data_IF_612982330967
#
_entry.id   IF_612982330967
#
_cell.length_a   1.000
_cell.length_b   1.000
_cell.length_c   1.000
_cell.angle_alpha   90.00
_cell.angle_beta   90.00
_cell.angle_gamma   90.00
#
_symmetry.space_group_name_H-M   'P 1'
#
loop_
_entity.id
_entity.type
_entity.pdbx_description
1 polymer ?
#
# COMPACT_ATOMS: atom_id res chain seq x y z
N UNK A 1 16.33 11.65 -24.20
CA UNK A 1 15.99 10.60 -23.52
C UNK A 1 15.50 10.85 -22.46
N UNK A 2 14.22 11.24 -21.98
CA UNK A 2 14.07 11.70 -21.20
C UNK A 2 13.49 10.36 -20.29
N UNK A 3 14.04 10.98 -18.60
CA UNK A 3 14.53 9.79 -17.58
C UNK A 3 12.99 9.22 -17.34
N UNK A 4 12.45 8.10 -17.78
CA UNK A 4 11.05 7.72 -16.76
C UNK A 4 11.13 7.18 -15.82
N UNK A 5 12.29 7.24 -14.92
CA UNK A 5 12.45 6.54 -13.89
C UNK A 5 11.56 7.52 -12.74
N UNK A 6 10.45 8.49 -13.10
CA UNK A 6 9.63 9.07 -12.19
C UNK A 6 7.92 8.70 -12.16
N UNK A 7 7.56 9.05 -10.82
CA UNK A 7 5.95 9.13 -11.40
C UNK A 7 5.39 10.25 -12.02
N UNK A 8 4.71 9.82 -12.85
CA UNK A 8 3.38 11.28 -13.42
C UNK A 8 2.72 11.17 -11.98
N UNK A 9 2.14 12.63 -12.08
CA UNK A 9 1.12 12.82 -11.42
C UNK A 9 -0.12 11.86 -11.43
N UNK A 10 -1.04 11.56 -12.13
CA UNK A 10 -1.74 10.61 -12.12
C UNK A 10 -1.54 9.08 -12.16
N UNK A 11 -0.34 8.87 -12.13
CA UNK A 11 -0.22 7.64 -11.49
C UNK A 11 -0.02 7.63 -10.04
N UNK A 12 0.43 8.94 -8.97
CA UNK A 12 0.65 8.80 -8.13
C UNK A 12 -0.81 9.22 -7.26
N UNK A 13 -1.69 10.02 -8.49
CA UNK A 13 -3.05 9.99 -8.27
C UNK A 13 -3.71 8.44 -8.34
N UNK A 14 -3.82 7.86 -8.99
CA UNK A 14 -4.26 6.07 -9.16
C UNK A 14 -3.79 5.50 -7.80
N UNK A 15 -2.60 5.48 -7.25
CA UNK A 15 -1.96 4.93 -6.19
C UNK A 15 -3.02 5.59 -5.13
N UNK A 16 -3.67 6.52 -4.70
CA UNK A 16 -4.46 7.65 -3.93
C UNK A 16 -5.94 6.81 -3.77
N UNK A 17 -6.28 6.94 -5.29
CA UNK A 17 -8.11 6.36 -5.34
C UNK A 17 -8.02 4.35 -4.99
N UNK A 18 -6.64 3.50 -5.36
CA UNK A 18 -6.57 2.45 -4.83
C UNK A 18 -6.14 2.57 -3.43
N UNK A 19 -5.60 3.05 -2.94
CA UNK A 19 -5.73 3.37 -1.57
C UNK A 19 -6.92 3.74 -0.73
N UNK A 20 -7.81 4.46 -1.72
CA UNK A 20 -8.96 4.58 -0.81
C UNK A 20 -9.68 3.51 -1.08
N UNK A 21 -9.91 2.76 -1.82
CA UNK A 21 -10.54 1.87 -2.55
C UNK A 21 -10.30 0.68 -1.82
N UNK A 22 -9.45 0.47 -1.37
CA UNK A 22 -8.97 -0.94 -0.30
C UNK A 22 -8.78 -0.89 0.77
N UNK A 23 -8.37 0.61 1.40
CA UNK A 23 -8.63 0.76 2.71
C UNK A 23 -9.79 1.49 3.69
N UNK A 24 -10.58 2.00 2.33
CA UNK A 24 -11.59 2.88 2.70
C UNK A 24 -12.81 1.79 3.94
N UNK A 25 -13.41 1.08 2.99
CA UNK A 25 -13.82 -0.21 3.92
C UNK A 25 -14.03 -0.93 5.18
N UNK A 26 -12.48 -0.95 5.31
CA UNK A 26 -11.69 -1.11 6.66
C UNK A 26 -11.79 -0.29 7.71
N UNK A 27 -12.26 1.17 7.56
CA UNK A 27 -11.96 2.22 8.45
C UNK A 27 -13.09 2.96 8.72
N UNK A 28 -14.25 2.43 9.60
CA UNK A 28 -15.41 2.69 9.97
C UNK A 28 -15.14 4.77 10.07
N UNK A 29 -14.55 5.05 10.14
CA UNK A 29 -14.47 6.95 9.82
C UNK A 29 -14.19 7.03 8.67
N UNK A 30 -13.77 6.54 7.57
CA UNK A 30 -13.82 6.94 6.14
C UNK A 30 -14.82 6.88 5.50
N UNK A 31 -15.25 7.55 4.54
CA UNK A 31 -16.51 7.63 3.62
C UNK A 31 -15.71 6.69 2.37
N UNK A 32 -16.06 5.39 2.43
CA UNK A 32 -15.66 4.49 1.27
C UNK A 32 -17.05 4.56 -0.13
N UNK A 33 -17.90 6.00 -0.10
CA UNK A 33 -18.84 6.34 -1.15
C UNK A 33 -18.06 6.99 -2.01
N UNK A 34 -17.20 7.98 -1.22
CA UNK A 34 -16.25 9.41 -1.75
C UNK A 34 -15.54 9.05 -3.34
N UNK A 35 -16.00 9.73 -4.39
CA UNK A 35 -15.19 9.16 -4.98
C UNK A 35 -13.74 10.49 -5.50
N UNK A 36 -12.78 10.43 -5.30
CA UNK A 36 -11.31 11.23 -5.73
C UNK A 36 -11.74 11.59 -6.77
N UNK A 37 -11.52 12.58 -7.51
CA UNK A 37 -11.42 13.43 -8.65
C UNK A 37 -9.82 13.99 -8.73
N UNK A 38 -9.60 14.64 -9.37
CA UNK A 38 -8.22 15.64 -9.42
C UNK A 38 -8.54 17.17 -8.77
N UNK A 39 -9.64 17.12 -8.48
CA UNK A 39 -10.16 18.48 -8.22
C UNK A 39 -10.62 18.52 -7.27
N UNK A 40 -11.00 16.92 -6.00
CA UNK A 40 -10.89 17.24 -4.60
C UNK A 40 -9.86 17.79 -3.96
N UNK A 41 -11.09 18.92 -2.87
CA UNK A 41 -10.20 19.60 -2.35
C UNK A 41 -9.19 18.82 -1.17
N UNK A 42 -8.41 19.84 -0.57
CA UNK A 42 -7.39 18.45 0.55
C UNK A 42 -8.64 18.48 1.93
N UNK A 43 -9.00 19.04 2.08
CA UNK A 43 -9.58 18.44 3.35
C UNK A 43 -10.70 17.41 2.67
N UNK A 44 -11.67 17.61 1.61
CA UNK A 44 -12.04 16.85 1.29
C UNK A 44 -11.86 14.91 0.78
N UNK A 45 -10.63 15.07 0.59
CA UNK A 45 -9.80 14.30 0.44
C UNK A 45 -9.46 13.55 2.18
N UNK A 46 -8.91 14.72 2.70
CA UNK A 46 -8.76 14.07 4.25
C UNK A 46 -9.83 13.37 4.68
N UNK A 47 -10.92 14.12 5.01
CA UNK A 47 -12.20 13.70 5.53
C UNK A 47 -12.77 12.43 4.78
N UNK A 48 -12.78 12.27 3.29
CA UNK A 48 -13.33 10.62 2.79
C UNK A 48 -11.94 9.79 3.01
N UNK A 49 -10.83 10.11 3.92
CA UNK A 49 -10.23 8.80 4.30
C UNK A 49 -9.79 8.82 5.73
N UNK A 50 -10.28 9.54 6.17
CA UNK A 50 -9.49 9.50 7.97
C UNK A 50 -8.38 9.85 7.87
N UNK A 51 -7.77 10.80 7.34
CA UNK A 51 -6.62 11.38 7.01
C UNK A 51 -6.17 12.69 8.24
N UNK A 52 -4.93 12.04 8.99
CA UNK A 52 -4.45 12.88 9.67
C UNK A 52 -4.42 14.39 8.65
N UNK A 53 -3.63 15.40 9.87
CA UNK A 53 -3.59 16.66 10.19
C UNK A 53 -2.33 16.83 8.71
N UNK A 54 -2.24 18.24 8.09
CA UNK A 54 -1.01 17.82 7.00
C UNK A 54 0.21 17.42 7.57
N UNK A 55 0.32 18.49 8.89
CA UNK A 55 1.82 17.99 9.31
C UNK A 55 2.31 16.61 9.08
N UNK A 56 1.38 15.93 9.67
CA UNK A 56 1.69 14.62 9.51
C UNK A 56 1.44 13.49 8.99
N UNK A 57 0.56 13.99 8.18
CA UNK A 57 0.47 13.41 6.40
C UNK A 57 1.31 13.53 5.60
N UNK A 58 2.24 14.46 5.93
CA UNK A 58 3.40 14.99 4.83
C UNK A 58 4.55 14.58 5.24
N UNK A 59 4.89 14.40 6.56
CA UNK A 59 5.85 13.35 7.08
C UNK A 59 5.50 12.11 6.47
N UNK A 60 3.87 11.56 6.68
CA UNK A 60 3.73 10.02 6.26
C UNK A 60 4.31 9.95 4.46
N UNK A 61 3.85 10.51 4.01
CA UNK A 61 3.89 10.93 2.30
C UNK A 61 5.76 10.79 2.08
N UNK A 62 6.27 11.60 2.89
CA UNK A 62 8.02 11.65 2.61
C UNK A 62 8.29 10.34 3.12
N UNK A 63 7.79 9.67 3.63
CA UNK A 63 8.00 8.43 3.96
C UNK A 63 8.08 7.03 2.94
N UNK A 64 6.75 7.43 2.54
CA UNK A 64 5.54 6.70 1.55
C UNK A 64 6.43 6.34 0.41
N UNK A 65 6.66 7.40 -0.27
CA UNK A 65 7.15 8.17 -1.55
C UNK A 65 8.66 8.16 -1.48
N UNK A 66 9.27 8.30 -0.47
CA UNK A 66 10.72 7.96 -0.25
C UNK A 66 11.47 9.21 -0.58
N UNK A 67 10.54 10.48 -0.38
CA UNK A 67 10.92 11.99 -0.58
C UNK A 67 11.62 12.57 0.45
N UNK A 68 12.24 13.95 0.82
CA UNK A 68 12.69 14.53 1.34
C UNK A 68 12.04 16.02 1.00
N UNK A 69 11.63 16.15 1.55
CA UNK A 69 10.50 17.39 0.76
C UNK A 69 10.11 18.33 2.79
N UNK A 70 10.61 19.79 2.44
CA UNK A 70 10.71 20.22 3.90
C UNK A 70 8.89 21.12 3.98
N UNK A 71 9.14 20.77 5.33
CA UNK A 71 7.44 20.69 5.71
C UNK A 71 6.56 22.70 5.48
N UNK A 72 7.57 23.63 4.65
CA UNK A 72 7.08 24.89 4.47
C UNK A 72 6.38 24.53 2.68
N UNK A 73 7.29 23.78 1.94
CA UNK A 73 6.91 23.25 0.85
C UNK A 73 5.58 22.44 0.94
N UNK A 74 5.51 21.69 1.29
CA UNK A 74 4.70 20.85 1.87
C UNK A 74 3.24 21.49 2.24
N UNK A 75 3.61 23.00 3.05
CA UNK A 75 2.43 23.90 3.16
C UNK A 75 1.62 24.13 2.40
N UNK A 76 2.43 24.54 1.17
CA UNK A 76 1.70 25.36 -0.18
C UNK A 76 0.83 24.44 -0.66
N UNK A 77 1.35 22.97 -0.81
CA UNK A 77 0.25 22.23 -1.58
C UNK A 77 -1.03 21.96 -0.64
N UNK A 78 -0.91 21.92 0.85
CA UNK A 78 -2.18 21.40 1.59
C UNK A 78 -2.68 22.55 1.78
N UNK A 79 -2.36 23.93 1.84
CA UNK A 79 -2.81 24.99 2.75
C UNK A 79 -2.88 26.34 1.43
N UNK A 80 -4.29 27.18 1.32
CA UNK A 80 -5.78 26.96 2.77
C UNK A 80 -6.03 25.64 1.99
N UNK A 81 -6.52 24.56 2.25
CA UNK A 81 -7.24 23.02 2.29
C UNK A 81 -8.53 22.98 1.86
N UNK A 82 -9.19 24.02 1.41
CA UNK A 82 -10.68 24.50 1.07
C UNK A 82 -10.12 25.59 -0.38
N UNK A 83 -9.19 25.24 -1.10
CA UNK A 83 -9.08 25.80 -2.58
C UNK A 83 -7.57 25.08 -2.45
N UNK A 84 -7.04 24.41 -2.23
CA UNK A 84 -5.96 23.13 -2.87
C UNK A 84 -6.42 21.84 -2.87
N UNK A 85 -5.86 21.36 -4.25
CA UNK A 85 -6.36 20.08 -4.39
C UNK A 85 -5.41 19.02 -4.48
N UNK A 86 -5.80 17.84 -4.28
CA UNK A 86 -5.05 16.66 -4.23
C UNK A 86 -4.02 16.43 -5.53
N UNK A 87 -4.56 16.69 -6.61
CA UNK A 87 -3.59 17.03 -7.62
C UNK A 87 -2.14 17.85 -7.35
N UNK A 88 -2.55 19.12 -6.72
CA UNK A 88 -1.29 20.16 -5.87
C UNK A 88 -0.29 18.69 -5.19
N UNK A 89 -0.75 17.76 -4.77
CA UNK A 89 -0.03 16.90 -3.99
C UNK A 89 0.49 15.94 -4.88
N UNK A 90 0.19 15.48 -5.96
CA UNK A 90 0.35 14.73 -6.76
C UNK A 90 1.41 15.07 -7.63
N UNK A 91 1.31 16.55 -8.32
CA UNK A 91 2.34 17.28 -8.74
C UNK A 91 3.60 17.10 -7.47
N UNK A 92 3.48 17.50 -7.07
CA UNK A 92 4.41 17.45 -5.68
C UNK A 92 5.17 16.23 -5.22
N UNK A 93 4.91 15.42 -4.96
CA UNK A 93 4.77 13.78 -5.06
C UNK A 93 5.80 13.56 -6.36
N UNK A 94 5.32 13.68 -7.96
CA UNK A 94 5.58 13.52 -9.16
C UNK A 94 6.98 14.05 -9.58
N UNK A 95 7.36 15.19 -8.69
CA UNK A 95 8.39 15.69 -9.60
C UNK A 95 9.76 15.16 -8.56
N UNK A 96 9.46 14.65 -7.38
CA UNK A 96 10.60 14.49 -6.59
C UNK A 96 10.76 12.76 -6.90
N UNK A 97 9.55 11.88 -6.85
CA UNK A 97 9.35 10.73 -6.56
C UNK A 97 10.31 9.81 -7.32
N UNK A 98 11.45 9.33 -7.75
CA UNK A 98 11.68 8.03 -8.22
C UNK A 98 10.91 7.00 -8.18
N UNK A 99 10.52 5.87 -9.15
CA UNK A 99 10.28 4.60 -9.15
C UNK A 99 11.00 4.07 -8.52
N UNK A 100 10.74 2.59 -7.73
CA UNK A 100 12.24 1.49 -7.88
C UNK A 100 12.14 1.37 -9.02
N UNK A 101 13.03 0.76 -9.46
CA UNK A 101 13.94 -0.10 -10.86
C UNK A 101 14.15 -1.29 -10.26
N UNK A 102 13.22 -2.13 -10.20
CA UNK A 102 13.85 -4.07 -10.31
C UNK A 102 14.84 -3.72 -11.09
N UNK A 103 16.21 -4.45 -10.62
CA UNK A 103 17.23 -5.24 -11.90
C UNK A 103 16.85 -6.88 -11.92
N UNK A 104 16.87 -6.36 -13.44
CA UNK A 104 16.37 -8.32 -14.04
C UNK A 104 17.54 -9.11 -13.55
N UNK A 105 16.44 -10.03 -12.86
CA UNK A 105 17.22 -11.16 -11.97
C UNK A 105 17.19 -12.03 -13.38
N UNK A 106 18.39 -13.26 -13.29
CA UNK A 106 17.92 -14.65 -14.15
C UNK A 106 18.01 -15.54 -12.93
N UNK A 107 17.57 -16.60 -13.27
CA UNK A 107 16.79 -17.71 -12.87
C UNK A 107 17.13 -18.53 -13.83
N UNK A 108 18.03 -19.44 -13.70
CA UNK A 108 18.07 -20.82 -14.45
C UNK A 108 19.12 -20.23 -15.89
N UNK A 109 19.49 -18.96 -16.15
CA UNK A 109 19.70 -18.81 -17.32
C UNK A 109 19.08 -17.60 -18.31
N UNK A 110 17.69 -17.72 -17.53
CA UNK A 110 16.75 -16.65 -18.51
C UNK A 110 16.09 -15.55 -17.26
N UNK A 111 15.78 -14.23 -17.99
CA UNK A 111 15.21 -13.30 -17.36
C UNK A 111 14.29 -13.82 -16.51
N UNK A 112 13.83 -13.88 -15.15
CA UNK A 112 12.38 -13.93 -14.89
C UNK A 112 11.63 -12.68 -13.88
N UNK A 113 10.98 -11.93 -14.42
CA UNK A 113 10.46 -10.68 -14.48
C UNK A 113 9.63 -10.79 -12.72
N UNK A 114 8.57 -11.89 -12.49
CA UNK A 114 8.03 -12.51 -11.36
C UNK A 114 9.19 -12.52 -10.02
N UNK A 115 10.51 -13.06 -10.40
CA UNK A 115 11.54 -13.06 -9.34
C UNK A 115 12.08 -11.80 -9.08
N UNK A 116 12.40 -10.66 -9.71
CA UNK A 116 12.44 -9.91 -10.05
C UNK A 116 11.57 -8.96 -8.62
N UNK A 117 10.73 -8.88 -9.29
CA UNK A 117 9.11 -8.10 -8.74
C UNK A 117 9.69 -8.54 -7.10
N UNK A 118 8.88 -10.07 -6.83
CA UNK A 118 9.35 -10.34 -5.41
C UNK A 118 10.31 -10.06 -4.67
N UNK A 119 11.80 -10.07 -4.98
CA UNK A 119 12.92 -10.06 -4.34
C UNK A 119 12.63 -8.43 -3.93
N UNK A 120 12.38 -7.73 -4.61
CA UNK A 120 12.70 -6.02 -4.79
C UNK A 120 11.19 -5.82 -4.02
N UNK A 121 10.27 -6.17 -3.78
CA UNK A 121 8.92 -6.65 -2.86
C UNK A 121 9.17 -6.92 -1.21
N UNK A 122 10.03 -8.23 -0.96
CA UNK A 122 10.92 -8.70 0.13
C UNK A 122 11.85 -7.66 0.61
N UNK A 123 12.32 -7.15 -0.42
CA UNK A 123 13.92 -6.11 -0.18
C UNK A 123 13.31 -4.47 0.32
N UNK A 124 12.23 -4.15 -0.02
CA UNK A 124 11.85 -2.69 0.43
C UNK A 124 10.46 -3.12 1.92
N UNK A 125 10.05 -4.35 2.04
CA UNK A 125 9.50 -4.49 3.14
C UNK A 125 10.45 -4.84 4.14
N UNK A 126 11.71 -5.27 4.09
CA UNK A 126 12.67 -5.18 5.06
C UNK A 126 13.40 -4.00 5.47
N UNK A 127 13.51 -3.21 4.29
CA UNK A 127 13.65 -1.53 5.11
C UNK A 127 12.40 -1.06 5.76
N UNK A 128 11.29 -1.45 5.69
CA UNK A 128 10.41 -0.66 6.43
C UNK A 128 9.56 -1.78 7.31
N UNK A 129 10.94 -2.66 7.62
CA UNK A 129 10.77 -3.05 9.31
C UNK A 129 10.09 -4.13 9.42
N UNK A 130 9.26 -4.59 8.48
CA UNK A 130 8.87 -5.97 8.12
C UNK A 130 9.83 -7.22 8.30
N UNK A 131 9.49 -8.42 8.90
CA UNK A 131 10.42 -9.46 9.18
C UNK A 131 10.01 -10.53 7.65
N UNK A 132 11.17 -10.19 7.08
CA UNK A 132 11.07 -11.39 5.72
C UNK A 132 11.77 -12.71 5.40
N UNK A 133 12.44 -13.09 6.77
CA UNK A 133 13.62 -14.02 6.70
C UNK A 133 12.97 -15.04 5.59
N UNK A 134 11.93 -15.65 6.70
CA UNK A 134 11.01 -16.91 5.95
C UNK A 134 9.97 -16.70 4.59
N UNK A 135 9.88 -15.30 4.26
CA UNK A 135 8.97 -15.21 3.26
C UNK A 135 9.49 -15.86 1.96
N UNK A 136 8.97 -16.85 1.59
CA UNK A 136 9.17 -17.25 0.03
C UNK A 136 7.53 -17.03 -0.62
N UNK A 137 7.76 -16.79 -2.04
CA UNK A 137 6.47 -16.79 -2.78
C UNK A 137 5.59 -17.52 -2.72
N UNK A 138 5.63 -18.79 -1.92
CA UNK A 138 4.63 -19.57 -1.88
C UNK A 138 4.16 -19.27 -0.07
N UNK A 139 4.48 -18.07 1.30
CA UNK A 139 3.95 -17.87 1.86
C UNK A 139 2.76 -17.11 1.62
N UNK A 140 1.84 -16.92 2.44
CA UNK A 140 0.28 -16.77 2.52
C UNK A 140 0.77 -14.90 2.76
N UNK A 141 -0.11 -14.01 1.89
CA UNK A 141 -0.19 -12.78 1.97
C UNK A 141 -0.80 -12.17 3.36
N UNK A 142 -2.09 -13.10 3.82
CA UNK A 142 -2.91 -12.92 5.07
C UNK A 142 -1.66 -12.60 6.13
N UNK A 143 -1.24 -13.16 7.13
CA UNK A 143 -0.53 -13.23 7.91
C UNK A 143 -0.06 -11.98 7.97
N UNK A 144 0.97 -11.38 6.78
CA UNK A 144 1.71 -9.85 6.42
C UNK A 144 0.55 -8.74 7.03
N UNK A 145 -0.43 -8.92 5.83
CA UNK A 145 -1.40 -7.94 6.35
C UNK A 145 -1.94 -7.45 7.57
N UNK A 146 -2.14 -8.66 8.22
CA UNK A 146 -2.35 -8.52 9.72
C UNK A 146 -1.86 -8.01 10.73
N UNK A 147 -0.24 -8.16 10.27
CA UNK A 147 0.79 -7.82 10.91
C UNK A 147 1.60 -6.32 10.80
N UNK A 148 1.04 -6.39 9.35
CA UNK A 148 2.50 -5.16 8.47
C UNK A 148 1.12 -4.33 7.65
N UNK A 149 -0.27 -4.02 7.83
CA UNK A 149 -1.30 -3.45 7.40
C UNK A 149 -0.60 -2.75 6.14
N UNK A 150 0.14 -1.19 7.00
CA UNK A 150 0.65 -0.09 6.15
C UNK A 150 1.98 -0.62 5.33
N UNK A 151 2.93 -1.00 5.75
CA UNK A 151 4.15 -1.04 4.59
C UNK A 151 3.68 -2.27 3.66
N UNK A 152 2.91 -3.31 4.17
CA UNK A 152 2.72 -4.40 2.73
C UNK A 152 1.86 -3.47 1.91
N UNK A 153 0.66 -3.22 2.24
CA UNK A 153 -0.05 -2.30 1.37
C UNK A 153 0.36 -0.82 0.54
N UNK A 154 1.29 -0.50 1.04
CA UNK A 154 2.52 0.59 0.89
C UNK A 154 3.45 0.50 -1.02
N UNK A 155 3.90 -0.74 -0.08
CA UNK A 155 4.33 -1.67 -1.13
C UNK A 155 4.02 -2.20 -2.29
N UNK A 156 2.81 -2.68 -2.06
CA UNK A 156 2.51 -3.49 -2.79
C UNK A 156 1.69 -2.13 -4.33
N UNK A 157 1.00 -0.85 -3.40
CA UNK A 157 0.37 -0.12 -4.45
C UNK A 157 1.18 0.58 -4.89
N UNK A 158 2.60 1.15 -4.73
CA UNK A 158 3.91 1.92 -5.23
C UNK A 158 4.23 0.94 -6.82
N UNK A 159 4.27 -0.48 -6.01
CA UNK A 159 4.80 -1.89 -7.73
C UNK A 159 4.05 -1.72 -8.70
N UNK A 160 2.38 -1.85 -8.14
CA UNK A 160 0.83 -1.97 -9.07
C UNK A 160 0.43 -1.97 -8.48
N UNK A 161 -0.73 -1.10 -9.41
CA UNK A 161 -2.29 -0.88 -8.83
C UNK A 161 -3.25 -2.07 -9.56
N UNK A 162 -4.34 -2.15 -8.41
CA UNK A 162 -5.13 -3.07 -8.96
C UNK A 162 -5.05 -4.57 -8.63
N UNK A 163 -4.42 -4.91 -7.84
CA UNK A 163 -3.22 -5.84 -7.22
C UNK A 163 -4.68 -6.77 -6.19
N UNK A 164 -5.69 -6.17 -5.85
CA UNK A 164 -6.37 -7.18 -4.89
C UNK A 164 -7.98 -6.84 -5.36
N UNK A 165 -8.68 -7.52 -6.11
CA UNK A 165 -9.78 -7.11 -6.14
C UNK A 165 -10.81 -6.69 -5.18
N UNK A 166 -10.85 -6.81 -3.90
CA UNK A 166 -11.39 -6.59 -2.39
C UNK A 166 -10.55 -7.09 -1.10
N UNK A 167 -10.56 -5.92 -0.50
CA UNK A 167 -9.96 -6.02 0.73
C UNK A 167 -11.21 -6.95 1.78
N UNK A 168 -11.40 -7.56 2.89
CA UNK A 168 -12.17 -7.61 4.12
C UNK A 168 -11.68 -8.05 5.16
N UNK A 169 -11.73 -7.22 6.26
CA UNK A 169 -11.44 -7.45 7.43
C UNK A 169 -12.84 -8.32 8.67
N UNK A 170 -12.29 -9.55 8.79
CA UNK A 170 -13.59 -9.84 9.85
C UNK A 170 -12.66 -10.39 11.08
N UNK A 171 -13.91 -10.06 12.33
CA UNK A 171 -13.34 -10.35 13.69
C UNK A 171 -14.13 -11.86 14.06
N UNK A 172 -13.63 -13.35 13.98
CA UNK A 172 -14.41 -14.50 14.63
C UNK A 172 -14.04 -14.27 15.91
N UNK A 173 -15.22 -14.90 17.02
CA UNK A 173 -14.79 -15.47 18.22
C UNK A 173 -14.52 -17.12 18.25
N UNK A 174 -13.80 -17.34 18.10
CA UNK A 174 -13.54 -19.21 18.42
C UNK A 174 -13.47 -19.49 19.72
N UNK A 175 -13.41 -20.09 20.56
CA UNK A 175 -13.26 -21.13 21.74
C UNK A 175 -12.28 -21.52 21.30
N UNK A 176 -11.30 -21.02 23.22
CA UNK A 176 -9.76 -21.75 23.13
C UNK A 176 -10.06 -22.62 22.91
N UNK A 177 -8.81 -23.63 22.38
CA UNK A 177 -8.02 -25.01 22.41
C UNK A 177 -7.57 -24.72 23.44
N UNK A 178 -8.15 -26.19 24.58
CA UNK A 178 -7.61 -26.19 26.19
C UNK A 178 -7.33 -25.33 27.07
N UNK A 179 -8.62 -24.34 27.28
CA UNK A 179 -8.32 -23.22 28.30
C UNK A 179 -8.43 -24.03 29.98
N UNK A 180 -7.25 -22.60 30.46
CA UNK A 180 -7.57 -23.56 31.84
C UNK A 180 -8.69 -23.01 32.74
N UNK A 181 -8.78 -23.23 33.72
CA UNK A 181 -10.21 -23.20 34.71
C UNK A 181 -10.52 -21.85 34.72
N UNK A 182 -9.50 -20.99 34.73
CA UNK A 182 -9.77 -19.36 34.97
C UNK A 182 -10.12 -18.80 33.75
N UNK A 183 -9.45 -19.54 32.63
CA UNK A 183 -9.99 -18.87 31.21
C UNK A 183 -11.48 -19.55 30.98
N UNK A 184 -11.60 -20.44 30.99
CA UNK A 184 -12.90 -21.27 30.94
C UNK A 184 -14.06 -20.62 31.59
N UNK A 185 -13.90 -20.20 32.58
CA UNK A 185 -15.11 -19.11 33.51
C UNK A 185 -14.87 -17.36 32.87
N UNK A 186 -13.72 -17.08 32.21
CA UNK A 186 -14.20 -15.75 32.55
C UNK A 186 -13.24 -14.77 31.23
N UNK A 187 -12.81 -16.34 29.95
CA UNK A 187 -12.39 -15.79 28.40
C UNK A 187 -12.15 -17.27 27.81
N UNK A 188 -13.41 -17.94 27.70
CA UNK A 188 -13.17 -19.26 27.13
C UNK A 188 -13.26 -19.30 25.45
N UNK A 189 -13.12 -17.61 25.39
CA UNK A 189 -13.31 -17.22 23.75
C UNK A 189 -11.99 -16.07 23.30
N UNK A 190 -11.45 -16.95 21.78
CA UNK A 190 -10.23 -16.05 21.22
C UNK A 190 -11.01 -15.30 20.06
N UNK A 191 -10.50 -13.87 20.17
CA UNK A 191 -10.42 -12.93 18.83
C UNK A 191 -9.77 -13.89 18.02
N UNK A 192 -10.35 -14.46 16.88
CA UNK A 192 -9.32 -14.67 15.79
C UNK A 192 -9.53 -13.57 14.48
N UNK A 193 -8.61 -13.09 14.22
CA UNK A 193 -8.74 -11.76 13.07
C UNK A 193 -8.49 -12.28 11.88
N UNK A 194 -8.82 -12.33 10.37
CA UNK A 194 -8.87 -12.49 9.22
C UNK A 194 -9.17 -11.51 8.54
N UNK A 195 -8.31 -11.33 7.14
CA UNK A 195 -8.12 -10.54 6.28
C UNK A 195 -8.39 -11.44 5.10
N UNK A 196 -9.44 -11.29 4.40
CA UNK A 196 -9.62 -11.92 3.14
C UNK A 196 -9.07 -11.17 2.09
N UNK A 197 -8.25 -11.74 0.73
CA UNK A 197 -7.30 -11.13 0.10
C UNK A 197 -7.90 -11.60 -1.16
N UNK A 198 -9.29 -11.84 -1.15
CA UNK A 198 -9.79 -12.79 -2.39
C UNK A 198 -8.64 -13.32 -3.40
N UNK A 199 -9.00 -13.60 -4.57
CA UNK A 199 -7.63 -14.49 -5.25
C UNK A 199 -6.38 -14.24 -4.71
N UNK A 200 -5.67 -13.51 -4.44
CA UNK A 200 -4.38 -13.01 -4.52
C UNK A 200 -4.23 -13.96 -2.76
N UNK A 201 -3.74 -14.82 -2.62
CA UNK A 201 -3.41 -15.58 -1.22
C UNK A 201 -2.17 -15.86 -0.80
N UNK A 202 -1.03 -16.09 -2.06
CA UNK A 202 0.00 -15.80 -1.84
C UNK A 202 1.04 -15.19 -2.54
N UNK A 203 2.32 -14.59 -1.81
CA UNK A 203 3.13 -13.49 -2.34
C UNK A 203 3.36 -14.09 -4.00
N UNK A 204 3.41 -14.73 -3.97
CA UNK A 204 3.46 -15.28 -5.96
C UNK A 204 2.25 -15.18 -6.81
N UNK A 205 1.20 -15.32 -6.24
CA UNK A 205 0.05 -14.82 -6.76
C UNK A 205 -0.60 -13.03 -6.62
N UNK A 206 0.48 -12.70 -6.06
CA UNK A 206 0.29 -11.09 -5.72
C UNK A 206 1.04 -10.33 -6.79
N UNK A 207 2.43 -10.81 -6.77
CA UNK A 207 3.37 -10.93 -7.76
C UNK A 207 3.38 -11.10 -9.45
N UNK A 208 2.40 -11.88 -9.40
CA UNK A 208 1.92 -12.27 -10.75
C UNK A 208 0.87 -11.27 -11.27
N UNK A 209 -0.08 -11.07 -10.39
CA UNK A 209 -1.59 -9.45 -10.20
C UNK A 209 -0.74 -8.59 -10.74
N UNK A 210 0.57 -8.28 -10.42
CA UNK A 210 1.21 -7.46 -9.89
C UNK A 210 2.12 -7.12 -11.73
N UNK A 211 2.27 -8.45 -12.08
CA UNK A 211 3.37 -8.26 -13.34
C UNK A 211 2.29 -8.30 -14.54
N UNK A 212 0.60 -8.65 -14.19
CA UNK A 212 -0.31 -8.55 -15.47
C UNK A 212 -0.55 -7.28 -15.62
N UNK A 213 -0.10 -6.34 -14.52
CA UNK A 213 -0.43 -4.97 -14.86
C UNK A 213 0.41 -4.16 -15.33
N UNK A 214 -0.34 -3.26 -16.71
CA UNK A 214 0.37 -2.33 -17.20
C UNK A 214 1.61 -1.79 -17.13
N UNK A 215 1.76 -0.79 -15.31
CA UNK A 215 2.53 -0.36 -14.86
C UNK A 215 3.99 -1.13 -14.92
N UNK A 216 3.85 -2.43 -14.58
CA UNK A 216 4.94 -3.33 -14.17
C UNK A 216 5.87 -2.80 -15.20
N UNK A 217 6.27 -3.24 -16.67
CA UNK A 217 6.45 -2.99 -17.64
C UNK A 217 7.53 -1.82 -17.90
N UNK A 218 6.77 -0.63 -16.51
CA UNK A 218 7.54 0.52 -16.66
C UNK A 218 8.73 0.79 -15.80
N UNK A 219 8.57 -0.27 -14.96
CA UNK A 219 9.96 -0.69 -13.43
C UNK A 219 11.06 -1.30 -14.06
N UNK A 220 10.63 -1.92 -15.23
CA UNK A 220 12.18 -2.14 -16.22
C UNK A 220 13.01 -1.80 -17.33
N UNK A 221 13.55 -0.96 -17.03
CA UNK A 221 13.78 -0.25 -18.47
C UNK A 221 14.52 -0.58 -19.11
N UNK A 222 13.88 -0.31 -20.34
CA UNK A 222 15.06 -0.77 -22.19
C UNK A 222 16.50 -0.48 -21.76
#
# INVERSE_FOLDING_TARGET
MENNDRYSAVEIFEIFKEEHRLCSPLDFMADSTYELTPNSLIWEWREARDLLGWEKLSAYLNKEFRIDVLKSEWQVCFEPDDVRTIMDVCNMIAYRATRHVYPKRRLLGQECLTASVFLGIKQNLLRNGVNVFDMRPSSLVEPYLLKYFGPVMEEVLLTGTKVFDELSYSTTRVKRPNPNWFEKLFWPWKKVERMDTGTVKTFRDLVNRICESEKVLLLFGD
#
